data_IF_628456905041
#
_entry.id   IF_628456905041
#
_cell.length_a   1.000
_cell.length_b   1.000
_cell.length_c   1.000
_cell.angle_alpha   90.00
_cell.angle_beta   90.00
_cell.angle_gamma   90.00
#
_symmetry.space_group_name_H-M   'P 1'
#
loop_
_entity.id
_entity.type
_entity.pdbx_description
1 polymer ?
#
# COMPACT_ATOMS: atom_id res chain seq x y z
N UNK A 1 33.98 -14.09 15.94
CA UNK A 1 32.48 -14.21 14.56
C UNK A 1 31.52 -13.80 15.00
N UNK A 2 30.94 -12.43 15.34
CA UNK A 2 29.24 -12.61 15.41
C UNK A 2 28.22 -13.23 14.99
N UNK A 3 28.51 -14.40 15.03
CA UNK A 3 27.44 -14.86 14.75
C UNK A 3 25.82 -14.00 14.18
N UNK A 4 25.06 -13.75 13.44
CA UNK A 4 24.29 -13.10 13.54
C UNK A 4 22.65 -13.29 14.34
N UNK A 5 22.93 -12.96 15.35
CA UNK A 5 21.63 -12.81 16.17
C UNK A 5 20.42 -11.96 16.05
N UNK A 6 19.77 -12.55 14.43
CA UNK A 6 18.78 -12.56 13.72
C UNK A 6 17.93 -13.19 14.63
N UNK A 7 16.81 -13.51 15.52
CA UNK A 7 15.73 -14.23 15.89
C UNK A 7 15.05 -14.27 14.48
N UNK A 8 15.25 -15.75 14.04
CA UNK A 8 14.39 -16.10 13.22
C UNK A 8 13.23 -16.69 13.73
N UNK A 9 12.88 -16.80 14.84
CA UNK A 9 11.61 -17.72 15.15
C UNK A 9 10.59 -16.79 15.29
N UNK A 10 10.79 -15.52 14.87
CA UNK A 10 9.38 -14.76 15.17
C UNK A 10 8.28 -13.92 13.59
N UNK A 11 9.48 -14.19 12.70
CA UNK A 11 9.04 -13.98 11.25
C UNK A 11 7.85 -14.72 10.53
N UNK A 12 6.63 -15.11 11.36
CA UNK A 12 5.98 -16.03 11.32
C UNK A 12 5.45 -16.11 9.33
N UNK A 13 5.64 -14.79 8.88
CA UNK A 13 4.83 -14.59 7.76
C UNK A 13 6.30 -14.43 6.51
N UNK A 14 6.70 -15.14 5.79
CA UNK A 14 7.70 -14.91 4.73
C UNK A 14 6.80 -14.90 3.59
N UNK A 15 7.62 -13.93 2.50
CA UNK A 15 7.27 -13.67 0.80
C UNK A 15 7.74 -14.86 -0.16
N UNK A 16 6.84 -15.14 -0.33
CA UNK A 16 7.38 -16.45 -1.02
C UNK A 16 7.83 -16.04 -2.62
N UNK A 17 8.06 -14.67 -3.07
CA UNK A 17 8.57 -14.19 -4.17
C UNK A 17 10.10 -13.59 -3.51
N UNK A 18 10.22 -13.21 -3.09
CA UNK A 18 11.80 -13.02 -2.03
C UNK A 18 11.96 -13.04 -1.18
N UNK A 19 11.51 -13.92 -0.54
CA UNK A 19 11.84 -14.61 1.06
C UNK A 19 12.03 -13.88 2.14
N UNK A 20 11.38 -12.35 1.75
CA UNK A 20 11.68 -11.68 2.79
C UNK A 20 11.09 -11.92 4.01
N UNK A 21 11.33 -11.58 5.47
CA UNK A 21 10.71 -12.17 6.67
C UNK A 21 9.57 -11.48 6.95
N UNK A 22 8.68 -11.41 7.47
CA UNK A 22 7.64 -9.91 7.93
C UNK A 22 7.11 -10.62 9.51
N UNK A 23 6.97 -9.79 10.56
CA UNK A 23 6.38 -10.31 11.74
C UNK A 23 4.76 -10.55 11.61
N UNK A 24 4.31 -9.86 10.78
CA UNK A 24 2.91 -9.62 10.66
C UNK A 24 2.21 -10.44 9.15
N UNK A 25 1.12 -10.64 8.85
CA UNK A 25 0.37 -11.02 7.89
C UNK A 25 -0.21 -9.77 6.79
N UNK A 26 -0.38 -9.10 7.70
CA UNK A 26 -0.67 -7.65 7.15
C UNK A 26 0.76 -7.06 6.72
N UNK A 27 1.46 -6.65 7.18
CA UNK A 27 3.32 -6.23 6.40
C UNK A 27 3.31 -7.25 4.94
N UNK A 28 3.39 -8.15 5.12
CA UNK A 28 3.54 -9.34 4.37
C UNK A 28 2.69 -9.31 3.06
N UNK A 29 1.83 -8.76 3.05
CA UNK A 29 0.46 -8.65 1.95
C UNK A 29 0.65 -7.01 1.37
N UNK A 30 0.72 -6.18 2.13
CA UNK A 30 1.08 -4.79 2.10
C UNK A 30 2.25 -4.83 0.71
N UNK A 31 3.47 -6.01 1.39
CA UNK A 31 4.24 -5.50 0.55
C UNK A 31 4.37 -6.48 -0.65
N UNK A 32 3.89 -7.52 -0.71
CA UNK A 32 3.42 -8.26 -1.70
C UNK A 32 2.97 -7.56 -2.73
N UNK A 33 1.78 -6.92 -2.27
CA UNK A 33 1.03 -6.05 -3.51
C UNK A 33 1.70 -4.54 -3.82
N UNK A 34 2.78 -3.78 -3.08
CA UNK A 34 2.95 -3.24 -3.50
C UNK A 34 4.63 -3.09 -4.25
N UNK A 35 5.42 -4.60 -3.72
CA UNK A 35 6.76 -4.92 -4.26
C UNK A 35 6.46 -5.81 -5.85
N UNK A 36 5.54 -7.02 -5.91
CA UNK A 36 5.80 -8.13 -6.27
C UNK A 36 4.46 -7.76 -7.42
N UNK A 37 3.07 -7.22 -6.95
CA UNK A 37 1.72 -7.46 -7.55
C UNK A 37 1.44 -6.35 -8.51
N UNK A 38 1.74 -4.92 -7.90
CA UNK A 38 1.61 -3.78 -8.49
C UNK A 38 0.45 -2.90 -8.62
N UNK A 39 -0.58 -4.21 -8.37
CA UNK A 39 -1.93 -4.14 -8.26
C UNK A 39 -2.78 -3.29 -7.84
N UNK A 40 -2.28 -2.92 -6.48
CA UNK A 40 -2.56 -2.08 -5.49
C UNK A 40 -2.23 -0.55 -5.00
N UNK A 41 -2.26 0.08 -6.47
CA UNK A 41 -1.62 1.57 -6.18
C UNK A 41 -3.45 1.97 -5.68
N UNK A 42 -3.56 2.47 -4.60
CA UNK A 42 -4.44 3.40 -4.41
C UNK A 42 -3.91 4.87 -5.06
N UNK A 43 -4.52 5.12 -5.95
CA UNK A 43 -4.11 6.61 -6.94
C UNK A 43 -4.99 7.55 -5.77
N UNK A 44 -4.24 8.61 -5.92
CA UNK A 44 -4.55 10.37 -5.73
C UNK A 44 -5.56 10.40 -6.58
N UNK A 45 -6.88 11.19 -6.25
CA UNK A 45 -7.77 11.45 -7.53
C UNK A 45 -7.36 12.60 -8.03
N UNK A 46 -6.37 13.56 -7.77
CA UNK A 46 -5.98 14.67 -7.70
C UNK A 46 -5.29 14.86 -8.48
N UNK A 47 -3.75 14.02 -8.32
CA UNK A 47 -2.87 14.04 -9.17
C UNK A 47 -2.64 12.68 -9.77
N UNK A 48 -3.24 11.82 -9.59
CA UNK A 48 -3.05 10.23 -10.02
C UNK A 48 -1.98 9.86 -9.71
N UNK A 49 -1.22 10.27 -8.27
CA UNK A 49 0.14 9.57 -8.02
C UNK A 49 -0.25 8.63 -7.19
N UNK A 50 0.67 7.29 -7.68
CA UNK A 50 0.34 5.95 -7.11
C UNK A 50 0.71 5.84 -5.47
N UNK A 51 -0.11 4.91 -4.65
CA UNK A 51 0.46 4.87 -2.80
C UNK A 51 0.31 3.41 -3.13
N UNK A 52 0.80 2.53 -2.19
CA UNK A 52 1.10 1.57 -1.78
C UNK A 52 -0.12 1.33 -0.82
N UNK A 53 -0.43 2.29 -0.48
CA UNK A 53 -1.73 1.96 0.89
C UNK A 53 -2.75 3.41 0.92
N UNK A 54 -3.65 2.85 1.29
CA UNK A 54 -4.72 3.99 1.48
C UNK A 54 -3.99 5.17 2.70
N UNK A 55 -3.63 5.08 3.65
CA UNK A 55 -3.27 5.91 4.35
C UNK A 55 -2.14 6.72 4.61
N UNK A 56 -1.50 6.20 3.32
CA UNK A 56 -0.31 7.35 2.70
C UNK A 56 -1.05 7.86 1.43
N UNK A 57 -1.58 7.66 0.74
CA UNK A 57 -2.58 8.25 -0.11
C UNK A 57 -3.53 9.58 0.54
N UNK A 58 -4.55 9.43 1.67
CA UNK A 58 -4.73 9.86 2.65
C UNK A 58 -3.77 11.08 3.18
N UNK A 59 -2.80 11.17 3.98
CA UNK A 59 -1.72 11.52 4.03
C UNK A 59 -0.90 12.60 2.94
N UNK A 60 -1.10 11.85 1.97
CA UNK A 60 -0.51 12.73 0.73
C UNK A 60 -1.24 13.58 0.30
N UNK A 61 -3.12 13.83 0.49
CA UNK A 61 -3.86 14.68 0.49
C UNK A 61 -4.06 15.65 1.29
N UNK A 62 -3.60 15.16 2.34
CA UNK A 62 -3.79 16.21 3.47
C UNK A 62 -2.46 17.22 3.55
N UNK A 63 -1.45 16.61 2.78
CA UNK A 63 -0.19 17.16 2.72
C UNK A 63 -0.32 18.51 1.49
N UNK A 64 -0.50 17.42 0.55
CA UNK A 64 -0.02 18.03 -0.83
C UNK A 64 -1.68 18.95 -1.42
N UNK A 65 -2.50 18.63 -1.29
CA UNK A 65 -4.00 18.64 -1.60
C UNK A 65 -4.66 18.99 -0.44
N UNK A 66 -4.52 19.93 0.55
CA UNK A 66 -5.34 20.56 1.48
C UNK A 66 -6.51 20.70 1.29
N UNK A 67 -6.90 21.31 0.75
CA UNK A 67 -8.06 22.10 -0.24
C UNK A 67 -9.70 21.41 -0.11
N UNK A 68 -8.63 19.93 -0.03
CA UNK A 68 -9.20 18.97 -0.63
C UNK A 68 -9.92 17.52 0.59
N UNK A 69 -8.80 17.72 1.61
CA UNK A 69 -9.08 16.93 2.86
C UNK A 69 -10.81 17.25 3.50
N UNK A 70 -11.72 18.03 3.23
CA UNK A 70 -12.89 18.13 3.75
C UNK A 70 -14.02 16.93 2.96
N UNK A 71 -13.67 17.00 2.09
CA UNK A 71 -14.81 16.40 1.07
C UNK A 71 -14.73 14.61 1.13
N UNK A 72 -14.03 14.27 1.67
CA UNK A 72 -13.61 12.83 2.21
C UNK A 72 -13.97 12.24 3.39
N UNK A 73 -14.82 13.32 3.73
CA UNK A 73 -15.13 13.04 5.39
C UNK A 73 -16.75 12.63 5.23
N UNK A 74 -17.06 12.85 4.02
CA UNK A 74 -18.87 12.84 4.03
C UNK A 74 -19.40 11.92 2.48
N UNK A 75 -18.87 11.72 1.54
CA UNK A 75 -19.23 10.38 0.82
C UNK A 75 -18.34 9.23 0.67
N UNK A 76 -19.17 8.24 1.38
CA UNK A 76 -18.99 6.94 0.81
C UNK A 76 -19.40 6.32 -0.48
N UNK A 77 -18.18 6.62 -1.62
CA UNK A 77 -18.62 5.82 -2.62
C UNK A 77 -17.19 6.56 -3.58
N UNK A 78 -16.10 5.62 -3.41
CA UNK A 78 -14.60 5.48 -3.94
C UNK A 78 -15.47 4.88 -5.28
N UNK A 79 -15.51 5.59 -6.51
CA UNK A 79 -14.89 4.85 -7.95
C UNK A 79 -14.43 3.96 -8.01
N UNK A 80 -14.64 2.73 -8.60
CA UNK A 80 -13.88 1.67 -8.70
C UNK A 80 -13.42 2.43 -10.50
N UNK A 81 -12.60 2.74 -10.43
CA UNK A 81 -12.75 3.12 -12.06
C UNK A 81 -12.16 1.76 -12.79
N UNK A 82 -13.25 0.88 -13.50
CA UNK A 82 -13.45 0.02 -13.85
C UNK A 82 -12.37 0.19 -15.10
N UNK A 83 -11.52 -0.58 -15.48
CA UNK A 83 -10.58 -0.59 -16.64
C UNK A 83 -11.48 -0.46 -17.93
N UNK A 84 -12.17 0.62 -18.61
CA UNK A 84 -12.30 0.19 -19.82
C UNK A 84 -12.03 0.78 -20.89
N UNK A 85 -10.63 0.30 -21.41
CA UNK A 85 -10.47 0.42 -22.92
C UNK A 85 -9.39 -0.19 -22.88
N UNK A 86 -10.00 -1.92 -23.43
CA UNK A 86 -9.60 -2.60 -25.09
C UNK A 86 -10.50 -2.16 -25.36
N UNK A 87 -10.26 -2.35 -26.77
CA UNK A 87 -10.41 -1.87 -28.15
C UNK A 87 -9.37 -1.93 -29.30
#
# INVERSE_FOLDING_TARGET
MHASDHPEEEALFRCEHCFKGFTTKGHLKEHISGVHERYNNVHCPVCHKSFNTQKRMKKHLFSSHKDMADQFRSHSRVQVYEQKDTQ
#
